data_IF_114671972762
#
_entry.id   IF_114671972762
#
_cell.length_a   1.000
_cell.length_b   1.000
_cell.length_c   1.000
_cell.angle_alpha   90.00
_cell.angle_beta   90.00
_cell.angle_gamma   90.00
#
_symmetry.space_group_name_H-M   'P 1'
#
loop_
_entity.id
_entity.type
_entity.pdbx_description
1 polymer ?
#
# COMPACT_ATOMS: atom_id res chain seq x y z
N UNK A 1 9.47 -24.34 -6.17
CA UNK A 1 9.26 -22.85 -5.90
C UNK A 1 9.88 -22.18 -7.67
N UNK A 2 8.95 -21.47 -8.23
CA UNK A 2 9.09 -21.53 -10.26
C UNK A 2 10.51 -19.94 -9.42
N UNK A 3 11.98 -20.30 -10.19
CA UNK A 3 13.07 -19.24 -10.24
C UNK A 3 12.11 -18.42 -10.88
N UNK A 4 11.84 -18.86 -12.04
CA UNK A 4 11.23 -17.93 -13.29
C UNK A 4 10.49 -16.85 -12.82
N UNK A 5 9.89 -17.22 -12.40
CA UNK A 5 8.71 -16.47 -11.15
C UNK A 5 9.35 -15.20 -10.38
N UNK A 6 10.37 -15.46 -9.73
CA UNK A 6 11.17 -14.58 -9.01
C UNK A 6 12.02 -13.84 -9.53
N UNK A 7 12.80 -14.16 -10.72
CA UNK A 7 12.98 -13.59 -11.63
C UNK A 7 12.32 -12.17 -12.36
N UNK A 8 11.06 -12.86 -12.65
CA UNK A 8 9.82 -11.86 -13.38
C UNK A 8 9.58 -10.92 -12.33
N UNK A 9 9.38 -11.14 -11.20
CA UNK A 9 9.30 -10.09 -9.91
C UNK A 9 10.32 -9.08 -9.72
N UNK A 10 11.52 -9.76 -9.38
CA UNK A 10 13.08 -8.55 -10.21
C UNK A 10 12.50 -7.53 -11.10
N UNK A 11 12.13 -8.06 -12.15
CA UNK A 11 12.19 -7.18 -13.28
C UNK A 11 11.55 -6.34 -12.79
N UNK A 12 9.77 -7.07 -12.17
CA UNK A 12 8.91 -5.72 -11.69
C UNK A 12 9.49 -5.09 -11.36
N UNK A 13 10.39 -5.04 -10.10
CA UNK A 13 10.50 -3.85 -9.22
C UNK A 13 11.49 -2.93 -10.11
N UNK A 14 12.29 -3.67 -11.09
CA UNK A 14 13.18 -2.82 -11.68
C UNK A 14 12.21 -2.03 -12.59
N UNK A 15 11.04 -1.97 -13.47
CA UNK A 15 10.14 -1.32 -13.89
C UNK A 15 9.62 -0.69 -13.18
N UNK A 16 9.25 -0.56 -12.40
CA UNK A 16 8.32 0.19 -10.84
C UNK A 16 9.46 1.45 -10.72
N UNK A 17 10.32 0.70 -10.44
CA UNK A 17 11.75 2.09 -9.70
C UNK A 17 11.75 3.12 -10.76
N UNK A 18 12.36 2.58 -12.09
CA UNK A 18 12.25 3.16 -13.44
C UNK A 18 11.41 4.41 -14.16
N UNK A 19 9.77 3.69 -13.70
CA UNK A 19 8.62 4.22 -13.93
C UNK A 19 8.85 5.28 -12.58
N UNK A 20 8.94 5.26 -11.70
CA UNK A 20 8.83 6.12 -10.94
C UNK A 20 9.65 7.23 -10.91
N UNK A 21 11.20 7.31 -11.34
CA UNK A 21 12.40 8.42 -11.69
C UNK A 21 11.76 8.81 -12.85
N UNK A 22 11.31 8.33 -13.78
CA UNK A 22 10.89 8.81 -15.15
C UNK A 22 10.05 9.43 -15.07
N UNK A 23 8.75 9.39 -14.15
CA UNK A 23 7.72 10.25 -13.89
C UNK A 23 7.83 11.13 -13.01
N UNK A 24 8.90 10.90 -12.21
CA UNK A 24 9.49 12.53 -11.61
C UNK A 24 10.10 13.57 -12.31
N UNK A 25 10.94 13.04 -12.83
CA UNK A 25 12.06 13.48 -13.87
C UNK A 25 10.85 14.59 -15.25
N UNK A 26 9.73 13.61 -15.67
CA UNK A 26 8.63 13.95 -16.98
C UNK A 26 8.02 15.15 -16.17
N UNK A 27 7.76 15.03 -14.96
CA UNK A 27 6.58 16.59 -14.37
C UNK A 27 7.35 17.74 -13.71
N UNK A 28 8.55 17.68 -13.41
CA UNK A 28 9.53 18.45 -12.81
C UNK A 28 9.37 19.68 -13.39
N UNK A 29 9.80 20.02 -14.81
CA UNK A 29 9.50 21.86 -15.61
C UNK A 29 7.72 21.30 -15.30
N UNK A 30 6.94 20.96 -15.25
CA UNK A 30 5.64 21.37 -15.47
C UNK A 30 5.23 22.51 -14.59
N UNK A 31 4.67 23.51 -15.16
CA UNK A 31 4.26 24.81 -14.28
C UNK A 31 2.83 24.77 -13.40
N UNK A 32 2.08 23.56 -13.97
CA UNK A 32 1.01 23.03 -13.09
C UNK A 32 1.50 22.42 -11.69
N UNK A 33 1.47 23.31 -10.68
CA UNK A 33 1.90 22.68 -9.34
C UNK A 33 0.65 21.50 -9.28
N UNK A 34 -0.35 21.60 -9.15
CA UNK A 34 -1.56 20.83 -9.12
C UNK A 34 -1.29 19.48 -9.70
N UNK A 35 -1.15 19.34 -11.06
CA UNK A 35 -0.67 18.23 -12.56
C UNK A 35 0.64 17.81 -11.70
N UNK A 36 1.49 18.44 -11.22
CA UNK A 36 2.60 17.81 -11.11
C UNK A 36 2.50 17.11 -10.11
N UNK A 37 1.87 17.61 -8.52
CA UNK A 37 1.25 16.85 -7.31
C UNK A 37 0.73 15.24 -7.78
N UNK A 38 -0.12 15.73 -8.45
CA UNK A 38 -0.98 14.36 -8.98
C UNK A 38 -0.32 13.22 -9.89
N UNK A 39 0.50 13.69 -10.92
CA UNK A 39 1.35 12.71 -11.33
C UNK A 39 2.79 12.56 -10.49
N UNK A 40 2.84 13.22 -9.84
CA UNK A 40 4.10 12.98 -8.43
C UNK A 40 3.37 11.66 -7.88
N UNK A 41 2.39 11.62 -7.17
CA UNK A 41 1.99 10.83 -6.36
C UNK A 41 1.84 9.46 -6.52
N UNK A 42 1.76 9.18 -8.58
CA UNK A 42 1.57 8.00 -8.95
C UNK A 42 3.15 7.45 -9.06
N UNK A 43 4.13 8.53 -8.64
CA UNK A 43 5.52 7.87 -8.47
C UNK A 43 5.64 6.79 -7.17
N UNK A 44 5.47 7.72 -6.23
CA UNK A 44 5.16 7.29 -4.77
C UNK A 44 4.25 5.51 -5.04
N UNK A 45 3.27 5.50 -5.69
CA UNK A 45 2.56 4.20 -6.16
C UNK A 45 3.67 3.12 -6.54
N UNK A 46 4.20 3.77 -7.58
CA UNK A 46 5.48 2.87 -8.02
C UNK A 46 6.16 2.41 -7.45
N UNK A 47 6.90 3.11 -6.21
CA UNK A 47 7.59 2.83 -5.37
C UNK A 47 7.08 1.81 -4.64
N UNK A 48 5.98 1.98 -4.01
CA UNK A 48 5.01 1.51 -3.10
C UNK A 48 5.08 -0.16 -3.40
N UNK A 49 4.41 -0.23 -4.95
CA UNK A 49 4.65 -1.50 -5.50
C UNK A 49 6.34 -1.95 -5.76
N UNK A 50 7.04 -1.44 -5.73
CA UNK A 50 8.63 -2.58 -5.39
C UNK A 50 8.57 -2.69 -4.17
N UNK A 51 8.46 -2.15 -3.46
CA UNK A 51 8.29 -2.13 -1.78
C UNK A 51 7.89 -3.62 -1.70
N UNK A 52 6.61 -3.76 -2.37
CA UNK A 52 5.32 -4.73 -2.42
C UNK A 52 6.12 -6.30 -2.97
N UNK A 53 6.86 -6.11 -3.59
CA UNK A 53 7.52 -7.08 -4.58
C UNK A 53 8.48 -7.78 -4.15
N UNK A 54 9.04 -6.96 -3.57
CA UNK A 54 10.24 -7.54 -2.84
C UNK A 54 10.24 -8.28 -1.19
N UNK A 55 9.35 -7.61 -0.99
CA UNK A 55 8.04 -8.44 0.22
C UNK A 55 8.14 -9.88 -0.12
N UNK A 56 7.02 -10.13 -1.57
CA UNK A 56 6.82 -11.47 -1.92
C UNK A 56 8.73 -12.20 -2.74
N UNK A 57 9.40 -11.83 -2.99
CA UNK A 57 10.87 -12.60 -2.99
C UNK A 57 10.69 -12.72 -1.78
N UNK A 58 10.95 -12.13 -0.41
CA UNK A 58 11.94 -12.73 0.81
C UNK A 58 10.49 -13.95 1.15
N UNK A 59 9.07 -14.01 1.06
CA UNK A 59 8.47 -14.96 1.31
C UNK A 59 8.67 -16.10 0.39
N UNK A 60 9.03 -15.84 -0.91
CA UNK A 60 9.16 -17.29 -2.24
C UNK A 60 10.63 -17.28 -2.08
N UNK A 61 11.66 -16.91 -1.46
CA UNK A 61 12.88 -17.56 -1.39
C UNK A 61 13.09 -17.84 -0.10
N UNK A 62 11.89 -18.01 1.11
CA UNK A 62 12.33 -18.24 2.18
C UNK A 62 13.43 -17.47 3.45
N UNK A 63 13.23 -16.18 2.99
CA UNK A 63 14.37 -14.93 3.78
C UNK A 63 13.28 -14.27 4.33
N UNK A 64 12.83 -14.97 5.37
CA UNK A 64 12.20 -14.31 6.44
C UNK A 64 12.09 -14.69 8.07
N UNK A 65 12.88 -13.54 8.73
CA UNK A 65 13.45 -14.26 10.17
C UNK A 65 11.49 -14.55 11.01
N UNK A 66 12.06 -14.90 12.38
CA UNK A 66 10.83 -15.42 12.99
C UNK A 66 10.90 -13.82 13.54
N UNK A 67 9.45 -13.39 14.08
CA UNK A 67 9.59 -12.21 14.64
C UNK A 67 9.37 -12.58 15.71
N UNK A 68 10.17 -11.91 16.35
CA UNK A 68 10.19 -11.62 18.58
C UNK A 68 8.92 -11.28 19.13
N UNK A 69 8.96 -11.76 20.40
CA UNK A 69 7.67 -11.13 21.17
C UNK A 69 7.77 -9.43 20.87
N UNK A 70 8.94 -8.83 21.06
CA UNK A 70 8.84 -7.73 21.20
C UNK A 70 9.05 -6.63 19.72
N UNK A 71 9.01 -7.69 18.46
CA UNK A 71 8.67 -7.08 17.15
C UNK A 71 6.91 -7.14 17.61
N UNK A 72 6.38 -8.49 17.87
CA UNK A 72 5.26 -8.38 17.76
C UNK A 72 4.72 -7.34 18.45
N UNK A 73 5.22 -7.37 19.74
CA UNK A 73 4.26 -5.97 20.80
C UNK A 73 4.09 -4.38 19.84
N UNK A 74 5.86 -4.23 18.81
CA UNK A 74 5.78 -3.28 18.33
C UNK A 74 4.85 -2.82 17.40
N UNK A 75 4.40 -4.03 16.69
CA UNK A 75 4.19 -3.93 14.85
C UNK A 75 2.48 -3.74 15.59
N UNK A 76 2.10 -4.56 16.98
CA UNK A 76 0.84 -4.27 17.41
C UNK A 76 0.67 -2.93 17.74
N UNK A 77 1.62 -2.18 18.32
CA UNK A 77 1.42 -0.42 18.78
C UNK A 77 1.61 0.30 17.48
N UNK A 78 1.94 -0.32 16.44
CA UNK A 78 1.87 0.49 15.14
C UNK A 78 1.16 0.30 14.50
N UNK A 79 0.58 -0.97 14.48
CA UNK A 79 -0.89 -1.15 13.72
C UNK A 79 -2.15 -0.69 14.39
N UNK A 80 -2.15 -0.79 15.19
CA UNK A 80 -3.44 -0.06 16.15
C UNK A 80 -3.18 1.72 16.55
N UNK A 81 -2.34 2.26 16.39
CA UNK A 81 -1.84 3.70 15.62
C UNK A 81 -2.29 3.85 14.64
N UNK A 82 -2.14 3.40 13.75
CA UNK A 82 -2.58 3.78 12.69
C UNK A 82 -4.08 3.81 11.90
N UNK A 83 -4.46 2.35 12.31
CA UNK A 83 -5.95 2.07 12.60
C UNK A 83 -6.69 3.75 12.63
N UNK A 84 -6.29 3.86 14.09
CA UNK A 84 -7.17 5.34 14.51
C UNK A 84 -6.84 6.84 13.41
N UNK A 85 -5.76 6.87 13.23
CA UNK A 85 -5.07 8.01 12.14
C UNK A 85 -5.97 7.59 10.68
N UNK A 86 -6.00 6.71 10.21
CA UNK A 86 -6.91 6.50 9.23
C UNK A 86 -8.29 6.63 9.26
N UNK A 87 -8.93 6.15 10.51
CA UNK A 87 -10.21 6.62 10.84
C UNK A 87 -10.74 7.80 11.03
N UNK A 88 -9.41 8.29 11.73
CA UNK A 88 -9.61 9.55 11.73
C UNK A 88 -9.90 10.63 10.61
N UNK A 89 -8.61 10.41 9.88
CA UNK A 89 -8.60 11.29 8.24
C UNK A 89 -9.75 10.26 7.25
N UNK A 90 -10.45 9.44 7.07
CA UNK A 90 -12.03 8.98 6.56
C UNK A 90 -12.73 9.49 7.25
N UNK A 91 -12.51 10.19 8.47
CA UNK A 91 -14.05 10.97 8.88
C UNK A 91 -13.27 12.84 8.31
N UNK A 92 -12.15 12.99 8.37
CA UNK A 92 -12.31 14.67 7.74
C UNK A 92 -12.27 14.43 6.06
N UNK A 93 -12.01 13.14 5.57
CA UNK A 93 -12.44 13.35 4.46
C UNK A 93 -13.25 13.21 3.88
N UNK A 94 -14.34 12.85 4.14
CA UNK A 94 -15.81 12.75 4.45
C UNK A 94 -16.67 14.59 4.60
N UNK A 95 -16.22 14.97 5.18
CA UNK A 95 -16.55 15.97 5.71
C UNK A 95 -15.98 17.43 4.74
N UNK A 96 -14.73 16.96 4.37
CA UNK A 96 -14.19 17.66 3.49
C UNK A 96 -14.38 17.85 1.71
N UNK A 97 -15.00 15.92 1.89
CA UNK A 97 -16.28 16.29 0.38
C UNK A 97 -17.32 16.52 0.58
N UNK A 98 -18.40 17.43 1.24
CA UNK A 98 -19.55 17.68 1.91
C UNK A 98 -19.38 19.10 1.33
N UNK A 99 -17.95 19.65 2.46
CA UNK A 99 -17.81 21.39 2.18
C UNK A 99 -17.21 21.67 0.59
N UNK A 100 -16.81 20.79 -0.40
CA UNK A 100 -16.44 21.13 -1.24
C UNK A 100 -17.09 21.56 -2.28
N UNK A 101 -17.19 22.66 -2.57
CA UNK A 101 -17.98 23.41 -3.74
C UNK A 101 -17.37 23.57 -5.22
N UNK A 102 -16.35 23.30 -5.22
CA UNK A 102 -15.82 22.72 -6.80
C UNK A 102 -15.85 21.19 -6.69
N UNK A 103 -16.33 20.38 -7.79
CA UNK A 103 -17.05 19.04 -7.87
C UNK A 103 -15.35 18.32 -8.48
N UNK A 104 -14.09 19.18 -8.92
CA UNK A 104 -12.73 18.83 -9.25
C UNK A 104 -12.00 18.45 -8.01
N UNK A 105 -12.43 19.36 -6.55
CA UNK A 105 -11.49 18.96 -5.41
C UNK A 105 -12.43 17.89 -4.70
N UNK A 106 -13.52 18.17 -4.94
CA UNK A 106 -14.36 16.86 -4.03
C UNK A 106 -14.05 15.74 -4.71
N UNK A 107 -13.70 15.53 -6.38
CA UNK A 107 -12.80 14.11 -6.85
C UNK A 107 -11.70 13.86 -6.11
N UNK A 108 -10.87 14.81 -5.89
CA UNK A 108 -9.55 14.42 -5.73
C UNK A 108 -9.70 13.79 -4.08
N UNK A 109 -10.40 14.58 -3.60
CA UNK A 109 -10.99 14.03 -1.68
C UNK A 109 -11.35 12.36 -1.98
N UNK A 110 -12.50 12.52 -2.79
CA UNK A 110 -12.83 11.11 -2.99
C UNK A 110 -11.67 9.77 -3.47
N UNK A 111 -11.15 10.07 -4.43
CA UNK A 111 -9.73 9.36 -4.47
C UNK A 111 -8.38 9.18 -3.23
N UNK A 112 -8.51 10.28 -2.48
CA UNK A 112 -7.90 9.79 -1.42
C UNK A 112 -8.35 8.64 -0.52
N UNK A 113 -9.74 9.43 -0.48
CA UNK A 113 -11.09 8.30 0.49
C UNK A 113 -10.66 6.78 0.09
N UNK A 114 -10.84 6.72 -0.83
CA UNK A 114 -10.80 5.23 -1.53
C UNK A 114 -9.36 4.77 -1.19
N UNK A 115 -7.92 5.08 -1.11
CA UNK A 115 -6.96 4.40 -0.56
C UNK A 115 -7.22 4.13 1.10
N UNK A 116 -7.38 5.22 1.48
CA UNK A 116 -7.60 5.61 3.18
C UNK A 116 -8.22 4.34 3.91
N UNK A 117 -9.40 4.30 2.84
CA UNK A 117 -10.87 3.06 3.08
C UNK A 117 -9.67 1.35 3.00
N UNK A 118 -8.76 1.43 2.28
CA UNK A 118 -8.31 0.45 1.93
C UNK A 118 -7.08 0.04 2.16
N UNK A 119 -6.46 1.06 3.08
CA UNK A 119 -5.16 1.27 3.96
C UNK A 119 -5.65 0.28 5.89
N UNK A 120 -7.16 1.22 6.18
CA UNK A 120 -7.73 0.62 7.04
C UNK A 120 -7.70 -0.38 7.16
N UNK A 121 -8.66 -1.15 6.68
CA UNK A 121 -9.15 -2.00 5.78
C UNK A 121 -7.86 -3.59 6.23
N UNK A 122 -7.18 -2.98 5.41
CA UNK A 122 -5.65 -3.80 5.62
C UNK A 122 -4.67 -3.69 6.71
N UNK A 123 -4.74 -3.06 7.49
CA UNK A 123 -4.14 -2.50 8.90
C UNK A 123 -5.25 -3.56 9.75
N UNK A 124 -6.81 -3.50 9.73
CA UNK A 124 -7.58 -4.44 10.83
C UNK A 124 -7.32 -5.93 10.09
N UNK A 125 -6.97 -6.11 9.17
CA UNK A 125 -6.85 -7.05 9.01
C UNK A 125 -5.39 -7.82 9.16
N UNK A 126 -4.30 -7.45 9.34
CA UNK A 126 -3.18 -7.31 10.23
C UNK A 126 -3.06 -7.59 11.87
N UNK A 127 -4.03 -6.26 12.23
CA UNK A 127 -4.09 -6.83 13.82
C UNK A 127 -5.10 -8.32 14.18
N UNK A 128 -6.20 -8.30 13.40
CA UNK A 128 -6.42 -9.97 13.62
C UNK A 128 -5.63 -10.75 14.06
N UNK A 129 -4.65 -10.94 12.75
CA UNK A 129 -3.38 -11.95 12.24
C UNK A 129 -2.51 -11.73 13.75
N UNK A 130 -2.10 -10.74 14.01
CA UNK A 130 -1.30 -10.03 15.78
C UNK A 130 -1.97 -10.81 17.02
N UNK A 131 -3.70 -10.27 17.06
CA UNK A 131 -3.82 -10.46 17.67
C UNK A 131 -4.12 -12.37 17.99
N UNK A 132 -4.55 -13.19 16.72
CA UNK A 132 -4.57 -14.49 17.40
C UNK A 132 -3.71 -15.11 17.92
N UNK A 133 -2.40 -14.21 18.18
CA UNK A 133 -0.76 -15.54 18.45
C UNK A 133 -1.15 -16.05 17.27
N UNK A 134 -1.39 -16.54 16.62
CA UNK A 134 -0.57 -17.96 15.95
C UNK A 134 0.70 -17.56 15.35
N UNK A 135 1.86 -18.53 15.73
CA UNK A 135 3.20 -18.56 16.03
C UNK A 135 3.37 -18.85 14.43
N UNK A 136 3.51 -17.47 13.80
CA UNK A 136 2.82 -17.38 12.43
C UNK A 136 4.21 -17.05 11.81
N UNK A 137 5.00 -17.32 10.68
CA UNK A 137 6.41 -17.09 10.34
C UNK A 137 5.35 -15.85 9.02
N UNK A 138 6.47 -15.09 8.58
CA UNK A 138 5.95 -13.92 8.40
C UNK A 138 5.34 -13.88 6.95
N UNK A 139 5.40 -15.23 5.80
CA UNK A 139 4.59 -15.95 4.95
C UNK A 139 3.41 -15.76 5.54
N UNK A 140 2.78 -16.69 6.50
CA UNK A 140 1.55 -17.21 7.22
C UNK A 140 0.55 -15.97 7.53
N UNK A 141 1.60 -14.44 7.83
CA UNK A 141 0.87 -13.21 8.33
C UNK A 141 0.38 -13.12 6.62
N UNK A 142 1.36 -12.88 5.56
CA UNK A 142 0.83 -12.48 4.20
C UNK A 142 -0.25 -13.38 3.71
N UNK A 143 -0.36 -14.62 3.99
CA UNK A 143 -1.05 -15.17 3.28
C UNK A 143 -2.69 -15.13 3.88
N UNK A 144 -2.92 -15.12 5.21
CA UNK A 144 -3.73 -14.48 6.05
C UNK A 144 -4.32 -13.02 5.24
N UNK A 145 -3.22 -12.08 5.16
CA UNK A 145 -3.48 -10.94 4.68
C UNK A 145 -4.05 -10.72 3.51
N UNK A 146 -4.40 -11.48 2.49
CA UNK A 146 -4.54 -11.38 1.25
C UNK A 146 -5.75 -12.53 0.89
N UNK A 147 -6.07 -12.80 2.01
CA UNK A 147 -7.00 -13.80 2.11
C UNK A 147 -8.32 -13.55 1.63
N UNK A 148 -8.55 -12.16 2.19
CA UNK A 148 -10.11 -11.57 1.51
C UNK A 148 -9.84 -9.77 1.06
N UNK A 149 -8.76 -9.74 0.20
CA UNK A 149 -8.53 -8.36 -0.54
C UNK A 149 -9.36 -8.79 -1.83
N UNK A 150 -10.63 -8.11 -1.78
CA UNK A 150 -10.95 -8.10 -3.34
C UNK A 150 -9.85 -7.05 -4.55
N UNK A 151 -9.16 -8.26 -5.20
CA UNK A 151 -8.51 -7.41 -6.22
C UNK A 151 -9.94 -6.92 -6.83
N UNK A 152 -9.60 -5.60 -7.06
CA UNK A 152 -10.07 -5.17 -8.60
C UNK A 152 -8.73 -4.97 -9.45
N UNK A 153 -8.50 -6.56 -10.01
CA UNK A 153 -8.52 -6.86 -11.71
C UNK A 153 -9.06 -5.71 -12.20
N UNK A 154 -8.53 -4.68 -12.88
CA UNK A 154 -8.91 -4.01 -13.69
C UNK A 154 -9.30 -5.39 -14.90
N UNK A 155 -11.17 -5.18 -15.58
CA UNK A 155 -11.21 -6.12 -16.47
C UNK A 155 -10.63 -5.91 -17.99
N UNK A 156 -9.78 -6.45 -18.41
CA UNK A 156 -9.78 -6.52 -19.77
C UNK A 156 -8.37 -6.57 -20.35
N UNK A 157 -7.76 -7.33 -21.19
CA UNK A 157 -6.81 -7.27 -22.51
C UNK A 157 -5.56 -7.60 -22.28
#
# INVERSE_FOLDING_TARGET
>A
MSQKLVESIRKSIELENVNAQRLEESVKELKSELIKRVLGSIAFDSRKHAEMYRGIINILTGVSPAISEDDFSKLREVVETHIRLEEEMIGELKAYIEEARDPRVSNIFRYILEDEVKHHRMLLNILEIIVKREVIKESEIWDMLWKDVPFHGAPGG
#
